data_IF_390017302395
#
_entry.id   IF_390017302395
#
_cell.length_a   1.000
_cell.length_b   1.000
_cell.length_c   1.000
_cell.angle_alpha   90.00
_cell.angle_beta   90.00
_cell.angle_gamma   90.00
#
_symmetry.space_group_name_H-M   'P 1'
#
loop_
_entity.id
_entity.type
_entity.pdbx_description
1 polymer ?
#
# COMPACT_ATOMS: atom_id res chain seq x y z
N UNK A 1 1.30 -13.02 -2.88
CA UNK A 1 2.80 -12.17 -3.07
C UNK A 1 2.59 -11.48 -1.52
N UNK A 2 4.07 -11.57 -0.71
CA UNK A 2 3.84 -10.98 0.61
C UNK A 2 5.07 -10.00 0.62
N UNK A 3 5.70 -9.11 1.17
CA UNK A 3 6.22 -8.06 1.44
C UNK A 3 6.53 -7.37 2.55
N UNK A 4 7.37 -6.86 3.17
CA UNK A 4 8.17 -6.11 4.13
C UNK A 4 8.70 -5.02 4.12
N UNK A 5 8.69 -3.70 4.53
CA UNK A 5 9.58 -2.37 4.50
C UNK A 5 9.43 -2.30 2.71
N UNK A 6 11.10 -2.11 2.46
CA UNK A 6 11.10 -1.95 1.07
C UNK A 6 10.25 -3.14 -0.03
N UNK A 7 10.73 -4.38 0.26
CA UNK A 7 9.67 -4.72 -0.54
C UNK A 7 8.15 -4.71 -0.56
N UNK A 8 7.63 -4.58 0.47
CA UNK A 8 6.24 -3.80 0.73
C UNK A 8 5.72 -2.97 -0.38
N UNK A 9 6.60 -1.98 -0.73
CA UNK A 9 6.34 -0.84 -1.28
C UNK A 9 6.30 -1.29 -2.88
N UNK A 10 7.47 -2.23 -3.26
CA UNK A 10 7.55 -3.05 -4.19
C UNK A 10 6.53 -3.68 -5.23
N UNK A 11 5.73 -4.39 -3.98
CA UNK A 11 4.98 -5.43 -4.55
C UNK A 11 2.99 -4.80 -4.49
N UNK A 12 3.32 -3.64 -3.35
CA UNK A 12 2.25 -2.69 -3.85
C UNK A 12 1.96 -1.75 -5.07
N UNK A 13 3.89 -1.63 -5.74
CA UNK A 13 3.72 -0.64 -7.18
C UNK A 13 3.49 -2.17 -8.16
N UNK A 14 4.11 -2.88 -7.81
CA UNK A 14 3.91 -4.17 -8.45
C UNK A 14 2.13 -4.69 -8.61
N UNK A 15 1.11 -4.72 -7.65
CA UNK A 15 -0.05 -5.20 -7.63
C UNK A 15 -1.13 -3.62 -8.29
N UNK A 16 -0.30 -2.49 -8.78
CA UNK A 16 -0.83 -1.07 -9.93
C UNK A 16 -1.05 -2.02 -10.87
N UNK A 17 0.37 -2.15 -11.35
CA UNK A 17 0.55 -2.46 -12.86
C UNK A 17 0.05 -4.10 -13.19
N UNK A 18 0.43 -4.96 -12.35
CA UNK A 18 -0.01 -6.71 -12.87
C UNK A 18 -1.24 -6.82 -11.87
N UNK A 19 -2.45 -6.23 -11.80
CA UNK A 19 -3.46 -6.75 -10.41
C UNK A 19 -3.73 -8.38 -11.16
N UNK A 20 -4.05 -8.33 -12.64
CA UNK A 20 -4.23 -10.14 -13.56
C UNK A 20 -3.26 -11.13 -13.00
N UNK A 21 -1.95 -10.27 -12.35
CA UNK A 21 -1.00 -11.68 -11.69
C UNK A 21 -1.05 -11.94 -10.23
N UNK A 22 -1.85 -11.17 -9.52
CA UNK A 22 -1.93 -11.01 -8.11
C UNK A 22 -3.05 -12.18 -8.15
N UNK A 23 -3.23 -13.13 -6.91
CA UNK A 23 -4.47 -14.00 -6.09
C UNK A 23 -4.31 -13.14 -4.99
N UNK A 24 -3.49 -12.81 -3.96
CA UNK A 24 -3.85 -12.21 -2.74
C UNK A 24 -2.39 -11.68 -2.49
N UNK A 25 -2.35 -10.67 -1.53
CA UNK A 25 -1.54 -9.60 -1.49
C UNK A 25 -1.42 -9.37 0.54
N UNK A 26 0.32 -9.81 0.76
CA UNK A 26 0.45 -9.11 1.90
C UNK A 26 1.44 -7.59 2.41
N UNK A 27 1.12 -7.11 2.67
CA UNK A 27 2.06 -5.27 2.84
C UNK A 27 1.84 -5.21 4.24
N UNK A 28 3.37 -5.77 4.28
CA UNK A 28 4.25 -5.17 5.99
C UNK A 28 4.93 -3.73 6.22
N UNK A 29 4.76 -3.08 7.21
CA UNK A 29 5.99 -2.19 7.74
C UNK A 29 6.19 -1.22 6.44
N UNK A 30 4.82 -0.74 6.06
CA UNK A 30 5.25 0.16 4.46
C UNK A 30 5.26 2.04 4.20
N UNK A 31 5.69 2.10 5.89
CA UNK A 31 6.12 3.96 6.24
C UNK A 31 5.12 4.66 6.09
N UNK A 32 3.45 4.33 5.72
CA UNK A 32 2.53 4.76 5.17
C UNK A 32 2.63 5.27 4.13
N UNK A 33 3.18 4.73 2.87
CA UNK A 33 3.27 5.08 1.47
C UNK A 33 2.64 4.32 0.78
N UNK A 34 1.69 3.84 0.61
CA UNK A 34 0.82 3.21 -0.38
C UNK A 34 0.34 3.95 -1.40
N UNK A 35 0.61 3.42 -2.62
CA UNK A 35 -0.62 4.10 -3.57
C UNK A 35 -1.48 4.46 -3.66
N UNK A 36 -2.01 5.36 -4.17
CA UNK A 36 -3.19 5.55 -4.20
C UNK A 36 -3.80 5.21 -5.06
N UNK A 37 -5.30 4.51 -5.30
CA UNK A 37 -5.85 4.17 -6.45
C UNK A 37 -6.70 5.55 -7.38
N UNK A 38 -6.25 6.55 -7.17
CA UNK A 38 -6.76 7.78 -7.71
C UNK A 38 -6.13 8.84 -8.43
N UNK A 39 -6.57 9.35 -8.92
CA UNK A 39 -5.36 10.50 -9.89
C UNK A 39 -5.21 11.68 -9.32
N UNK A 40 -6.03 12.20 -8.37
CA UNK A 40 -5.73 13.76 -7.38
C UNK A 40 -6.28 12.78 -6.15
N UNK A 41 -5.68 14.39 -5.00
CA UNK A 41 -6.20 14.63 -3.77
C UNK A 41 -6.08 16.07 -3.48
N UNK A 42 -7.30 16.45 -3.09
CA UNK A 42 -7.44 17.61 -2.65
C UNK A 42 -6.54 18.52 -3.59
N UNK A 43 -7.26 18.18 -4.98
CA UNK A 43 -7.09 18.69 -6.14
C UNK A 43 -5.79 19.12 -6.98
N UNK A 44 -4.46 18.29 -6.04
CA UNK A 44 -3.37 17.51 -6.19
C UNK A 44 -3.08 16.38 -7.07
N UNK A 45 -2.75 16.76 -8.21
CA UNK A 45 -2.94 15.25 -9.18
C UNK A 45 -1.40 14.30 -8.34
N UNK A 46 -1.96 12.99 -8.84
CA UNK A 46 -1.27 12.34 -7.96
C UNK A 46 -0.62 10.93 -8.91
N UNK A 47 0.93 11.26 -9.81
CA UNK A 47 1.59 10.46 -10.16
C UNK A 47 1.99 9.24 -9.89
N UNK A 48 2.42 8.61 -10.61
CA UNK A 48 3.20 7.21 -9.85
C UNK A 48 4.34 8.12 -9.13
N UNK A 49 4.82 7.99 -8.84
CA UNK A 49 4.63 6.25 -7.20
C UNK A 49 3.25 6.47 -6.70
N UNK A 50 2.97 7.57 -6.39
CA UNK A 50 1.91 8.08 -5.24
C UNK A 50 0.51 7.70 -5.78
N UNK A 51 -0.06 7.72 -6.92
CA UNK A 51 -1.06 7.57 -7.63
C UNK A 51 -0.98 7.23 -8.61
N UNK A 52 -2.36 7.51 -9.78
CA UNK A 52 -2.58 6.87 -10.84
C UNK A 52 -2.58 7.91 -11.91
N UNK A 53 -2.57 9.23 -11.81
CA UNK A 53 -2.53 10.39 -12.74
C UNK A 53 -2.27 10.24 -13.79
N UNK A 54 -0.41 10.00 -13.79
CA UNK A 54 0.20 9.56 -15.58
C UNK A 54 0.22 8.11 -15.81
N UNK A 55 -0.51 7.05 -15.14
CA UNK A 55 -0.52 5.61 -15.55
C UNK A 55 -0.38 5.70 -17.21
N UNK A 56 -1.39 5.90 -17.96
CA UNK A 56 -1.46 5.46 -19.12
C UNK A 56 -0.30 6.41 -19.88
N UNK A 57 0.06 7.19 -19.50
CA UNK A 57 1.54 7.68 -20.21
C UNK A 57 2.98 7.27 -20.03
N UNK A 58 2.92 6.35 -18.66
CA UNK A 58 4.15 5.82 -18.29
C UNK A 58 3.95 4.16 -18.87
N UNK A 59 3.01 3.91 -18.88
CA UNK A 59 2.87 2.06 -18.96
C UNK A 59 2.24 2.01 -20.14
N UNK A 60 1.58 2.95 -20.98
CA UNK A 60 0.85 2.84 -22.34
C UNK A 60 -0.72 1.87 -21.80
N UNK A 61 -0.68 2.01 -20.82
CA UNK A 61 -2.14 1.48 -20.14
C UNK A 61 -2.75 1.71 -18.94
N UNK A 62 -4.30 2.11 -18.94
CA UNK A 62 -4.91 2.45 -17.78
C UNK A 62 -4.94 1.32 -16.76
N UNK A 63 -4.88 2.18 -15.50
CA UNK A 63 -4.80 1.76 -14.39
C UNK A 63 -6.46 0.70 -14.40
N UNK A 64 -6.21 -0.41 -14.21
CA UNK A 64 -7.63 -1.83 -14.06
C UNK A 64 -7.41 -2.17 -12.41
N UNK A 65 -8.13 -0.59 -12.08
CA UNK A 65 -8.92 -0.44 -11.18
C UNK A 65 -10.33 -1.68 -10.36
N UNK A 66 -10.94 -2.35 -11.46
CA UNK A 66 -11.86 -3.33 -11.37
C UNK A 66 -11.08 -4.56 -10.59
N UNK A 67 -10.17 -5.33 -11.80
CA UNK A 67 -9.34 -6.08 -11.66
C UNK A 67 -8.26 -5.56 -9.81
N UNK A 68 -7.62 -4.96 -9.81
CA UNK A 68 -7.11 -4.77 -8.26
C UNK A 68 -8.22 -4.90 -7.47
N UNK A 69 -9.26 -4.25 -7.44
CA UNK A 69 -10.19 -4.42 -6.37
C UNK A 69 -10.56 -5.77 -5.81
N UNK A 70 -10.84 -7.05 -6.76
CA UNK A 70 -10.98 -8.40 -6.34
C UNK A 70 -9.74 -8.72 -5.72
N UNK A 71 -8.25 -8.14 -5.90
CA UNK A 71 -7.24 -8.55 -4.88
C UNK A 71 -7.63 -8.69 -3.33
N UNK A 72 -7.36 -9.89 -2.46
CA UNK A 72 -7.46 -9.67 -1.18
C UNK A 72 -5.78 -9.18 -0.40
N UNK A 73 -6.40 -8.58 -0.21
CA UNK A 73 -5.21 -7.53 1.06
C UNK A 73 -5.33 -7.62 2.57
N UNK A 74 -3.82 -8.21 2.63
CA UNK A 74 -3.41 -7.73 3.79
C UNK A 74 -2.57 -7.24 4.29
N UNK A 75 -2.90 -5.98 5.16
CA UNK A 75 -2.21 -4.96 4.77
C UNK A 75 -1.89 -4.53 6.77
N UNK A 76 -0.88 -4.85 6.86
CA UNK A 76 -0.45 -4.31 8.72
C UNK A 76 0.89 -3.67 9.23
N UNK A 77 0.77 -2.98 9.74
CA UNK A 77 1.86 -1.63 10.49
C UNK A 77 1.92 -2.32 12.05
N UNK A 78 3.04 -1.94 12.24
CA UNK A 78 3.48 -1.54 13.57
C UNK A 78 3.22 -0.25 14.49
N UNK A 79 2.19 -0.45 15.50
CA UNK A 79 1.72 0.82 16.08
C UNK A 79 3.13 2.00 16.31
N UNK A 80 4.19 1.50 16.78
CA UNK A 80 5.22 2.45 16.93
C UNK A 80 6.08 2.60 15.72
N UNK A 81 5.53 2.23 14.18
CA UNK A 81 6.47 2.24 13.22
C UNK A 81 6.62 3.46 12.77
N UNK A 82 7.91 4.36 13.10
CA UNK A 82 8.32 5.30 13.11
C UNK A 82 9.06 5.89 11.61
N UNK A 83 9.68 4.96 11.16
CA UNK A 83 10.49 4.71 10.04
C UNK A 83 9.78 5.49 8.91
N UNK A 84 10.31 6.37 9.05
CA UNK A 84 9.92 7.48 7.41
C UNK A 84 10.78 7.48 6.40
N UNK A 85 10.59 7.15 5.24
CA UNK A 85 11.29 6.70 4.11
C UNK A 85 10.97 7.93 3.70
N UNK A 86 9.96 8.57 3.56
CA UNK A 86 9.28 10.09 2.57
C UNK A 86 10.65 11.25 2.90
N UNK A 87 11.49 11.41 3.88
CA UNK A 87 12.15 12.25 4.93
C UNK A 87 13.40 12.26 3.94
N UNK A 88 13.69 10.83 2.93
CA UNK A 88 14.83 10.75 2.19
C UNK A 88 14.72 11.20 0.82
N UNK A 89 15.67 11.63 -0.14
CA UNK A 89 15.99 11.89 -1.06
C UNK A 89 15.80 10.77 -2.35
N UNK A 90 16.66 9.38 -1.86
CA UNK A 90 16.64 8.03 -2.30
C UNK A 90 15.08 7.63 -2.69
N UNK A 91 14.28 7.45 -1.93
CA UNK A 91 12.80 7.07 -1.80
C UNK A 91 11.73 8.22 -2.94
N UNK A 92 12.53 9.39 -2.86
CA UNK A 92 11.03 10.22 -3.38
C UNK A 92 11.57 12.08 -3.55
N UNK A 93 11.39 12.46 -4.33
CA UNK A 93 11.87 13.51 -4.70
C UNK A 93 11.40 14.70 -4.40
N UNK A 94 11.81 16.00 -4.30
CA UNK A 94 11.33 17.56 -3.67
C UNK A 94 9.87 17.40 -3.76
N UNK A 95 9.51 17.01 -4.85
CA UNK A 95 8.28 17.54 -5.47
C UNK A 95 6.99 16.36 -4.71
N UNK A 96 7.36 15.28 -4.50
CA UNK A 96 6.94 14.29 -3.98
C UNK A 96 6.45 14.23 -2.37
N UNK A 97 7.90 14.56 -2.23
CA UNK A 97 7.81 14.79 -0.27
C UNK A 97 6.96 15.48 -0.31
N UNK A 98 6.77 16.77 -1.03
CA UNK A 98 5.61 17.95 -0.68
C UNK A 98 4.46 17.52 -0.99
N UNK A 99 4.17 16.91 -1.72
CA UNK A 99 2.65 16.15 -2.11
C UNK A 99 2.36 15.26 -0.75
N UNK A 100 3.21 14.36 -0.46
CA UNK A 100 2.95 13.31 0.74
C UNK A 100 2.77 14.09 2.17
N UNK A 101 3.83 15.22 2.61
CA UNK A 101 3.72 15.68 3.32
C UNK A 101 2.70 16.62 3.45
N UNK A 102 2.26 17.38 2.80
CA UNK A 102 1.52 18.37 2.78
C UNK A 102 -0.57 18.10 2.42
N UNK A 103 -0.45 16.81 1.56
CA UNK A 103 -1.94 16.13 1.14
C UNK A 103 -2.02 15.02 1.88
N UNK A 104 -1.07 14.26 2.24
CA UNK A 104 -1.63 12.68 2.84
C UNK A 104 -1.05 12.85 4.14
N UNK A 105 -0.22 13.23 4.91
CA UNK A 105 0.05 13.23 6.10
C UNK A 105 2.43 14.10 6.37
N UNK A 106 2.21 14.31 7.26
CA UNK A 106 3.73 14.46 7.10
C UNK A 106 4.16 13.50 8.74
N UNK A 107 3.39 12.91 9.23
CA UNK A 107 3.84 11.78 9.55
C UNK A 107 4.40 10.03 9.38
N UNK A 108 4.75 9.06 9.48
CA UNK A 108 3.86 7.89 9.00
C UNK A 108 3.10 7.25 9.57
N UNK A 109 2.53 7.35 10.76
CA UNK A 109 1.29 7.19 11.02
C UNK A 109 -0.59 7.93 10.53
N UNK A 110 -0.22 9.29 10.53
CA UNK A 110 -1.06 9.71 9.80
C UNK A 110 -1.17 9.70 8.27
N UNK A 111 0.23 9.27 7.34
CA UNK A 111 -0.36 8.81 6.19
C UNK A 111 -0.92 7.30 6.24
N UNK A 112 -0.59 6.46 7.16
CA UNK A 112 -0.86 5.31 7.79
C UNK A 112 -2.77 5.36 7.41
N UNK A 113 -2.72 6.14 8.59
CA UNK A 113 -4.56 6.63 8.74
C UNK A 113 -5.26 7.16 7.28
N UNK A 114 -4.26 8.06 6.01
CA UNK A 114 -4.79 8.15 5.47
C UNK A 114 -5.09 7.27 4.19
N UNK A 115 -3.95 6.60 4.31
CA UNK A 115 -3.83 5.55 3.26
C UNK A 115 -5.17 4.27 3.58
N UNK A 116 -5.75 4.16 4.79
CA UNK A 116 -7.18 2.98 5.34
C UNK A 116 -8.58 4.17 4.64
N UNK A 117 -8.54 5.12 5.30
CA UNK A 117 -9.49 6.34 4.37
C UNK A 117 -9.64 5.96 2.90
N UNK A 118 -8.41 6.44 2.16
CA UNK A 118 -8.23 6.42 0.93
C UNK A 118 -8.89 4.59 0.65
N UNK A 119 -8.20 3.88 0.94
CA UNK A 119 -8.44 2.17 0.32
C UNK A 119 -9.86 1.82 0.78
N UNK A 120 -10.42 2.29 2.11
CA UNK A 120 -11.97 2.57 1.89
C UNK A 120 -12.96 2.76 1.11
N UNK A 121 -12.73 4.27 0.94
CA UNK A 121 -13.48 5.07 0.42
C UNK A 121 -13.20 4.62 -1.35
N UNK A 122 -12.43 4.11 -1.95
CA UNK A 122 -11.86 3.32 -3.22
C UNK A 122 -12.54 1.85 -3.57
N UNK A 123 -13.42 1.23 -2.09
CA UNK A 123 -13.72 0.08 -2.11
C UNK A 123 -12.69 -1.05 -2.41
N UNK A 124 -11.51 -0.89 -2.28
CA UNK A 124 -10.45 -2.15 -2.21
C UNK A 124 -11.17 -3.03 -1.44
N UNK A 125 -10.47 -4.07 -1.79
CA UNK A 125 -10.47 -5.63 -0.91
C UNK A 125 -9.47 -5.47 0.11
N UNK A 126 -9.51 -4.76 0.96
CA UNK A 126 -8.27 -4.56 2.31
C UNK A 126 -8.71 -5.03 3.33
N UNK A 127 -7.93 -5.65 4.18
CA UNK A 127 -7.64 -5.64 5.65
C UNK A 127 -6.57 -4.73 6.29
N UNK A 128 -6.96 -3.84 7.20
CA UNK A 128 -5.84 -3.26 7.73
C UNK A 128 -5.70 -3.39 9.06
N UNK A 129 -4.58 -3.95 9.70
CA UNK A 129 -4.23 -4.49 10.84
C UNK A 129 -2.66 -3.84 11.69
N UNK A 130 -3.17 -2.67 12.66
CA UNK A 130 -2.10 -2.28 13.59
C UNK A 130 -1.95 -3.09 14.69
N UNK A 131 -0.92 -3.24 14.65
CA UNK A 131 -0.38 -4.27 15.55
C UNK A 131 0.30 -3.46 17.13
N UNK A 132 -0.04 -3.92 18.32
CA UNK A 132 0.26 -2.62 19.57
C UNK A 132 1.64 -3.07 19.66
N UNK A 133 2.68 -1.84 20.30
CA UNK A 133 3.93 -1.95 20.82
C UNK A 133 4.74 -2.42 19.78
N UNK A 134 4.86 -2.88 18.55
CA UNK A 134 5.43 -3.18 17.06
C UNK A 134 6.13 -2.25 16.77
N UNK A 135 7.34 -1.76 16.32
CA UNK A 135 8.22 -0.94 15.49
C UNK A 135 7.93 -1.38 14.29
N UNK A 136 9.14 -0.88 13.50
CA UNK A 136 9.69 -1.28 11.80
C UNK A 136 10.39 -2.51 12.04
N UNK A 137 9.13 -3.46 12.71
CA UNK A 137 10.01 -5.19 12.54
C UNK A 137 8.90 -5.95 12.55
N UNK A 138 8.80 -6.92 12.36
CA UNK A 138 8.13 -8.73 12.31
C UNK A 138 8.06 -9.17 14.13
N UNK A 139 6.89 -9.85 14.41
CA UNK A 139 7.00 -10.90 15.29
C UNK A 139 6.34 -12.02 14.56
N UNK A 140 6.81 -13.38 15.19
CA UNK A 140 5.94 -14.93 14.80
C UNK A 140 4.32 -14.65 14.83
N UNK A 141 3.71 -13.91 15.78
CA UNK A 141 2.46 -13.65 15.91
C UNK A 141 1.86 -13.01 14.30
N UNK A 142 2.84 -12.06 13.94
CA UNK A 142 2.39 -11.66 12.37
C UNK A 142 2.75 -12.22 11.31
N UNK A 143 3.98 -12.84 11.34
CA UNK A 143 4.14 -14.08 10.62
C UNK A 143 3.16 -15.07 10.33
N UNK A 144 2.82 -15.09 11.39
CA UNK A 144 1.73 -16.31 11.48
C UNK A 144 0.43 -15.76 10.81
N UNK A 145 0.05 -14.58 11.03
CA UNK A 145 -1.35 -14.02 10.77
C UNK A 145 -1.27 -13.96 9.03
N UNK A 146 -0.20 -13.57 8.33
CA UNK A 146 0.08 -13.43 7.59
C UNK A 146 0.31 -15.25 6.36
N UNK A 147 0.65 -16.20 7.04
CA UNK A 147 0.47 -17.33 6.39
C UNK A 147 -0.82 -17.96 6.54
N UNK A 148 -1.74 -17.53 7.44
CA UNK A 148 -3.13 -17.97 7.82
C UNK A 148 -3.92 -17.17 6.59
N UNK A 149 -3.52 -16.15 6.28
CA UNK A 149 -4.32 -15.43 5.78
C UNK A 149 -4.15 -15.99 4.27
N UNK A 150 -2.59 -16.11 3.43
CA UNK A 150 -3.16 -16.69 2.11
C UNK A 150 -3.37 -17.96 2.15
N UNK A 151 -3.38 -18.82 3.54
CA UNK A 151 -3.72 -20.57 3.44
C UNK A 151 -5.47 -20.47 3.72
N UNK A 152 -5.86 -19.72 3.76
CA UNK A 152 -7.88 -18.80 3.30
C UNK A 152 -7.68 -18.70 1.84
N UNK A 153 -6.65 -17.82 1.41
CA UNK A 153 -7.19 -17.24 0.02
C UNK A 153 -7.22 -18.78 -1.16
N UNK A 154 -6.33 -19.64 -0.41
CA UNK A 154 -5.76 -20.88 -1.20
C UNK A 154 -6.70 -22.03 -1.43
N UNK A 155 -7.84 -21.88 -0.58
CA UNK A 155 -8.80 -22.90 -0.23
C UNK A 155 -9.91 -22.09 -0.45
N UNK A 156 -10.08 -20.93 -0.67
CA UNK A 156 -11.58 -20.19 -1.40
C UNK A 156 -11.26 -20.29 -3.03
N UNK A 157 -10.18 -20.60 -3.61
CA UNK A 157 -9.98 -20.83 -5.22
C UNK A 157 -10.10 -22.33 -5.93
N UNK A 158 -9.98 -23.03 -4.70
CA UNK A 158 -10.24 -24.56 -4.73
C UNK A 158 -11.96 -25.11 -4.86
N UNK A 159 -12.94 -24.10 -4.40
CA UNK A 159 -13.93 -24.31 -4.78
C UNK A 159 -14.96 -23.40 -6.13
#
# INVERSE_FOLDING_TARGET
MSGFSASATFINRFSFLHPDKIQALAIGGFNGELMFPQKDINGVKLNYPIGTNDFEKLFNQKFDIETYKTIPQYIYMGELDDNDAVQFDDAYNKKERKIINDNIGATVQKRYVECQNVYIKSNINATFKTVEKVGHWTTGTMNLEVIMFFFTQMKQTEK
#
